data_IF_169662934294
#
_entry.id   IF_169662934294
#
_cell.length_a   1.000
_cell.length_b   1.000
_cell.length_c   1.000
_cell.angle_alpha   90.00
_cell.angle_beta   90.00
_cell.angle_gamma   90.00
#
_symmetry.space_group_name_H-M   'P 1'
#
loop_
_entity.id
_entity.type
_entity.pdbx_description
1 polymer ?
#
# COMPACT_ATOMS: atom_id res chain seq x y z
N UNK A 1 -15.45 -0.37 -26.09
CA UNK A 1 -15.18 -1.76 -26.16
C UNK A 1 -14.47 -2.04 -25.42
N UNK A 2 -14.66 -3.01 -24.70
CA UNK A 2 -13.95 -3.86 -23.32
C UNK A 2 -12.54 -3.82 -23.71
N UNK A 3 -11.85 -4.27 -22.57
CA UNK A 3 -10.36 -4.66 -22.41
C UNK A 3 -9.68 -6.10 -22.92
N UNK A 4 -9.39 -6.30 -23.65
CA UNK A 4 -8.87 -8.11 -23.22
C UNK A 4 -8.35 -7.92 -22.03
N UNK A 5 -8.09 -9.54 -21.18
CA UNK A 5 -8.09 -9.66 -20.32
C UNK A 5 -6.72 -9.40 -19.80
N UNK A 6 -5.42 -9.37 -21.56
CA UNK A 6 -3.85 -9.59 -20.91
C UNK A 6 -3.49 -7.65 -20.13
N UNK A 7 -4.59 -6.96 -20.80
CA UNK A 7 -4.66 -5.59 -20.56
C UNK A 7 -5.16 -5.30 -19.04
N UNK A 8 -5.81 -5.84 -18.87
CA UNK A 8 -6.78 -5.35 -17.24
C UNK A 8 -5.75 -4.03 -16.61
N UNK A 9 -4.38 -4.56 -16.61
CA UNK A 9 -3.52 -3.72 -15.61
C UNK A 9 -3.34 -2.15 -15.91
N UNK A 10 -3.43 -1.69 -17.25
CA UNK A 10 -3.35 -0.53 -18.26
C UNK A 10 -4.05 0.25 -17.16
N UNK A 11 -5.55 0.04 -16.76
CA UNK A 11 -6.73 1.02 -15.78
C UNK A 11 -5.68 1.92 -14.95
N UNK A 12 -4.75 1.00 -14.70
CA UNK A 12 -4.20 1.61 -13.43
C UNK A 12 -2.70 3.50 -14.03
N UNK A 13 -2.55 2.98 -15.38
CA UNK A 13 -1.27 3.42 -15.76
C UNK A 13 -1.60 5.58 -15.05
N UNK A 14 -2.76 5.90 -15.28
CA UNK A 14 -3.15 6.86 -14.81
C UNK A 14 -3.31 7.98 -14.28
N UNK A 15 -3.66 6.50 -13.00
CA UNK A 15 -3.72 6.55 -11.34
C UNK A 15 -2.68 6.71 -10.51
N UNK A 16 -1.99 7.46 -9.53
CA UNK A 16 -0.94 7.34 -9.04
C UNK A 16 -1.02 6.69 -7.78
N UNK A 17 -2.73 7.05 -6.96
CA UNK A 17 -2.44 6.50 -6.12
C UNK A 17 -3.00 4.95 -6.29
N UNK A 18 -3.75 4.45 -6.91
CA UNK A 18 -4.15 3.35 -7.36
C UNK A 18 -2.77 2.37 -7.79
N UNK A 19 -1.85 3.07 -8.67
CA UNK A 19 -0.87 2.38 -8.75
C UNK A 19 0.49 2.24 -8.21
N UNK A 20 0.10 3.08 -6.75
CA UNK A 20 0.91 2.85 -5.42
C UNK A 20 0.45 2.06 -4.55
N UNK A 21 -1.00 2.21 -4.64
CA UNK A 21 -1.48 0.58 -4.19
C UNK A 21 -1.03 -0.92 -4.41
N UNK A 22 -1.10 -1.19 -5.85
CA UNK A 22 -0.89 -1.90 -5.90
C UNK A 22 0.59 -2.48 -6.25
N UNK A 23 1.64 -1.48 -6.27
CA UNK A 23 2.99 -1.76 -5.51
C UNK A 23 3.10 -2.08 -4.32
N UNK A 24 2.41 -1.54 -3.59
CA UNK A 24 2.15 -1.97 -2.21
C UNK A 24 1.53 -3.40 -1.70
N UNK A 25 0.36 -3.75 -2.61
CA UNK A 25 0.07 -4.91 -2.61
C UNK A 25 1.40 -5.82 -3.15
N UNK A 26 2.09 -5.54 -4.06
CA UNK A 26 2.97 -6.67 -4.66
C UNK A 26 4.15 -6.39 -3.43
N UNK A 27 4.86 -5.56 -3.17
CA UNK A 27 5.32 -5.85 -1.92
C UNK A 27 4.94 -6.36 -0.54
N UNK A 28 3.77 -6.42 0.06
CA UNK A 28 2.73 -7.38 0.72
C UNK A 28 3.53 -8.92 0.21
N UNK A 29 2.57 -9.05 -1.13
CA UNK A 29 3.06 -10.45 -1.19
C UNK A 29 3.79 -11.22 -1.09
N UNK A 30 5.22 -10.59 -1.83
CA UNK A 30 6.49 -10.83 -1.49
C UNK A 30 6.57 -10.75 -0.06
N UNK A 31 6.66 -10.10 0.55
CA UNK A 31 6.91 -10.23 2.02
C UNK A 31 6.73 -11.32 2.89
N UNK A 32 4.89 -11.54 2.44
CA UNK A 32 4.35 -12.60 3.00
C UNK A 32 4.51 -14.23 2.53
N UNK A 33 5.54 -14.10 0.85
CA UNK A 33 6.11 -15.04 0.81
C UNK A 33 7.53 -15.69 1.57
N UNK A 34 8.02 -14.60 1.41
CA UNK A 34 9.50 -14.47 2.10
C UNK A 34 9.00 -15.13 3.56
N UNK A 35 8.08 -14.33 4.64
CA UNK A 35 7.83 -15.19 5.23
C UNK A 35 7.72 -16.37 5.58
N UNK A 36 6.58 -17.24 4.62
CA UNK A 36 5.59 -18.00 4.70
C UNK A 36 7.07 -19.58 4.30
N UNK A 37 7.92 -18.80 3.74
CA UNK A 37 8.85 -19.74 3.23
C UNK A 37 10.17 -20.22 4.13
N UNK A 38 10.44 -18.79 5.10
CA UNK A 38 11.06 -19.08 5.93
C UNK A 38 10.47 -19.83 7.31
N UNK A 39 9.46 -19.82 7.88
CA UNK A 39 8.65 -20.97 8.63
C UNK A 39 8.18 -21.86 8.17
N UNK A 40 8.60 -22.52 6.70
CA UNK A 40 8.10 -23.54 6.21
C UNK A 40 9.67 -24.18 6.12
N UNK A 41 10.65 -23.64 5.96
CA UNK A 41 11.85 -24.11 6.20
C UNK A 41 12.24 -24.58 7.50
N UNK A 42 11.99 -23.95 8.77
CA UNK A 42 12.20 -23.87 9.86
C UNK A 42 11.22 -25.22 10.35
N UNK A 43 10.09 -25.06 10.13
CA UNK A 43 9.26 -26.35 10.12
C UNK A 43 9.87 -27.93 10.29
N UNK A 44 10.08 -28.05 8.92
CA UNK A 44 11.05 -29.12 7.98
C UNK A 44 12.43 -29.44 8.28
N UNK A 45 13.21 -28.22 9.35
CA UNK A 45 14.21 -28.55 9.28
C UNK A 45 14.62 -29.54 10.44
N UNK A 46 15.83 -30.21 10.16
CA UNK A 46 16.37 -31.08 11.38
C UNK A 46 17.92 -30.67 11.45
N UNK A 47 17.98 -29.87 12.65
CA UNK A 47 19.31 -30.04 13.23
C UNK A 47 20.45 -30.61 13.87
N UNK A 48 19.98 -31.96 13.85
CA UNK A 48 20.60 -33.23 14.82
C UNK A 48 21.49 -33.19 14.26
N UNK A 49 22.49 -33.46 13.09
CA UNK A 49 23.18 -33.24 12.27
C UNK A 49 24.06 -32.67 11.15
N UNK A 50 24.72 -31.31 11.62
CA UNK A 50 25.17 -30.73 10.75
C UNK A 50 26.38 -31.24 10.16
N UNK A 51 27.27 -32.17 10.49
CA UNK A 51 28.43 -32.74 10.21
C UNK A 51 28.26 -33.46 8.40
N UNK A 52 27.00 -34.18 8.59
CA UNK A 52 26.58 -35.39 7.23
C UNK A 52 25.28 -34.67 6.80
N UNK A 53 24.18 -34.34 7.39
CA UNK A 53 23.28 -33.13 6.91
C UNK A 53 23.22 -31.93 6.62
N UNK A 54 24.69 -31.62 5.89
CA UNK A 54 25.25 -30.55 5.52
C UNK A 54 24.41 -28.83 5.37
N UNK A 55 24.20 -28.17 5.92
CA UNK A 55 24.09 -26.95 5.81
C UNK A 55 24.80 -26.36 4.76
N UNK A 56 23.88 -26.42 3.54
CA UNK A 56 23.87 -24.66 2.42
C UNK A 56 22.63 -24.13 2.79
N UNK A 57 21.35 -24.62 3.69
CA UNK A 57 21.17 -25.40 4.90
C UNK A 57 21.46 -25.41 6.03
N UNK A 58 22.51 -24.24 6.80
CA UNK A 58 22.52 -24.11 8.51
C UNK A 58 23.28 -22.58 7.98
N UNK A 59 22.10 -21.30 8.17
CA UNK A 59 22.16 -20.31 8.93
C UNK A 59 22.46 -20.08 10.54
N UNK A 60 22.61 -21.20 11.00
CA UNK A 60 22.19 -21.55 12.69
C UNK A 60 23.12 -21.36 13.43
N UNK A 61 24.22 -20.96 13.20
CA UNK A 61 25.63 -20.73 13.91
C UNK A 61 25.78 -19.88 14.66
N UNK A 62 24.53 -19.14 15.02
CA UNK A 62 24.06 -18.29 16.01
C UNK A 62 23.74 -18.83 17.31
N UNK A 63 24.61 -19.02 19.01
CA UNK A 63 23.72 -19.76 20.05
C UNK A 63 23.11 -18.96 20.62
N UNK A 64 23.13 -17.28 20.11
CA UNK A 64 21.88 -16.25 21.01
C UNK A 64 22.20 -15.37 20.12
N UNK A 65 21.02 -15.61 19.25
CA UNK A 65 20.87 -14.74 17.70
C UNK A 65 19.43 -13.49 18.81
N UNK A 66 19.05 -13.31 19.75
CA UNK A 66 18.34 -12.74 20.34
C UNK A 66 17.26 -12.26 19.42
N UNK A 67 16.25 -11.00 19.52
CA UNK A 67 15.38 -10.58 18.56
C UNK A 67 15.53 -11.21 17.36
N UNK A 68 16.71 -11.14 16.37
CA UNK A 68 16.71 -11.29 14.70
C UNK A 68 17.13 -12.91 14.69
N UNK A 69 16.21 -13.59 15.19
CA UNK A 69 16.12 -15.08 15.30
C UNK A 69 15.55 -15.20 13.84
N UNK A 70 15.47 -16.59 13.47
CA UNK A 70 14.42 -16.72 12.36
C UNK A 70 12.98 -16.83 12.33
N UNK A 71 12.61 -16.97 13.66
CA UNK A 71 11.33 -17.18 13.56
C UNK A 71 10.59 -15.61 14.26
N UNK A 72 11.59 -14.83 14.47
CA UNK A 72 11.81 -12.97 14.62
C UNK A 72 11.57 -12.53 12.97
N UNK A 73 12.61 -12.99 12.65
CA UNK A 73 12.36 -12.46 10.86
C UNK A 73 11.36 -12.80 10.53
N UNK A 74 11.02 -14.26 10.62
CA UNK A 74 9.77 -14.61 9.63
C UNK A 74 8.46 -13.72 10.23
N UNK A 75 8.69 -14.06 11.24
CA UNK A 75 7.52 -13.25 12.21
C UNK A 75 7.19 -11.37 11.99
N UNK A 76 8.36 -10.89 11.74
CA UNK A 76 8.47 -9.88 11.20
C UNK A 76 7.81 -9.36 10.18
N UNK A 77 8.33 -10.32 8.43
CA UNK A 77 7.84 -10.40 7.17
C UNK A 77 6.16 -9.99 7.24
N UNK A 78 5.71 -11.24 8.33
CA UNK A 78 4.53 -11.16 8.16
C UNK A 78 3.78 -10.47 8.75
N UNK A 79 4.27 -9.74 9.77
CA UNK A 79 3.74 -8.31 10.33
C UNK A 79 4.04 -7.39 9.49
N UNK A 80 4.94 -7.19 8.67
CA UNK A 80 5.10 -6.03 7.56
C UNK A 80 4.29 -6.31 6.66
N UNK A 81 4.03 -7.59 6.30
CA UNK A 81 2.61 -7.86 5.19
C UNK A 81 1.57 -7.70 5.32
N UNK A 82 1.00 -8.11 7.02
CA UNK A 82 -0.55 -7.35 7.27
C UNK A 82 -0.77 -5.66 7.65
N UNK A 83 0.76 -4.96 7.65
CA UNK A 83 0.75 -3.71 7.72
C UNK A 83 0.64 -2.84 5.87
N UNK A 84 1.09 -3.22 5.39
CA UNK A 84 1.20 -3.17 4.17
C UNK A 84 -0.13 -3.39 3.14
N UNK A 85 -0.88 -4.63 3.67
CA UNK A 85 -1.81 -4.79 3.14
C UNK A 85 -2.97 -4.04 3.67
N UNK A 86 -3.19 -3.32 5.32
CA UNK A 86 -3.90 -2.04 5.37
C UNK A 86 -3.48 -1.07 4.54
N UNK A 87 -2.73 -0.60 4.28
CA UNK A 87 -1.80 0.36 3.46
C UNK A 87 -2.81 0.69 2.07
N UNK A 88 -2.50 -0.80 1.65
CA UNK A 88 -3.09 -0.85 0.16
C UNK A 88 -4.49 -0.27 0.22
N UNK A 89 -5.33 -1.19 1.15
CA UNK A 89 -6.88 -0.95 1.34
C UNK A 89 -7.10 0.98 1.54
N UNK A 90 -5.90 1.44 2.12
CA UNK A 90 -6.04 3.00 2.61
C UNK A 90 -5.85 3.80 1.16
N UNK A 91 -4.69 3.05 0.39
CA UNK A 91 -4.15 4.19 -0.72
C UNK A 91 -5.78 3.83 -1.88
N UNK A 92 -5.94 2.51 -2.01
CA UNK A 92 -7.11 2.76 -2.78
C UNK A 92 -8.54 3.03 -2.50
N UNK A 93 -8.75 3.26 -1.36
CA UNK A 93 -9.76 3.93 -1.35
C UNK A 93 -10.01 5.73 -0.70
N UNK A 94 -8.76 6.04 -0.12
CA UNK A 94 -8.74 7.28 0.41
C UNK A 94 -8.31 7.94 -1.11
N UNK A 95 -6.98 7.58 -2.18
CA UNK A 95 -7.13 7.91 -3.40
C UNK A 95 -8.08 8.04 -4.35
N UNK A 96 -9.28 6.79 -4.02
CA UNK A 96 -10.35 7.06 -4.71
C UNK A 96 -11.37 7.47 -4.73
N UNK A 97 -11.00 8.38 -2.94
CA UNK A 97 -12.39 9.37 -2.89
C UNK A 97 -11.58 10.81 -3.15
N UNK A 98 -10.05 10.92 -2.90
CA UNK A 98 -9.51 11.92 -3.57
C UNK A 98 -9.89 12.17 -5.27
N UNK A 99 -9.71 11.30 -6.18
CA UNK A 99 -9.34 11.57 -7.59
C UNK A 99 -11.27 11.28 -7.92
N UNK A 100 -11.50 10.41 -7.52
CA UNK A 100 -13.44 10.04 -8.07
C UNK A 100 -14.53 11.10 -7.25
N UNK A 101 -14.31 10.87 -6.06
CA UNK A 101 -15.55 11.70 -5.31
C UNK A 101 -15.29 13.25 -5.53
N UNK A 102 -13.94 13.94 -4.91
CA UNK A 102 -13.56 15.23 -4.47
C UNK A 102 -13.12 15.76 -6.09
N UNK A 103 -12.26 15.17 -6.76
CA UNK A 103 -12.25 16.17 -8.28
C UNK A 103 -13.28 16.03 -9.08
N UNK A 104 -13.91 14.78 -9.39
CA UNK A 104 -15.18 14.66 -9.74
C UNK A 104 -14.86 13.75 -11.11
N UNK A 105 -13.93 13.05 -11.18
CA UNK A 105 -13.43 11.96 -12.30
C UNK A 105 -14.73 11.19 -12.51
N UNK A 106 -15.53 10.68 -11.45
CA UNK A 106 -16.60 9.84 -11.27
C UNK A 106 -17.24 10.01 -10.32
N UNK A 107 -17.30 11.03 -9.82
CA UNK A 107 -18.08 11.07 -8.87
C UNK A 107 -18.89 12.27 -8.50
N UNK A 108 -19.54 12.54 -7.04
CA UNK A 108 -20.22 13.66 -7.03
C UNK A 108 -20.21 14.75 -6.70
N UNK A 109 -18.92 15.12 -6.83
CA UNK A 109 -18.03 16.16 -6.52
C UNK A 109 -18.52 16.52 -4.71
N UNK A 110 -17.99 17.74 -4.70
CA UNK A 110 -17.91 18.18 -2.91
C UNK A 110 -18.87 19.99 -3.25
N UNK A 111 -19.46 19.93 -2.13
CA UNK A 111 -19.66 21.22 -1.87
C UNK A 111 -18.66 22.72 -1.65
N UNK A 112 -19.03 23.36 -2.94
CA UNK A 112 -17.77 24.81 -2.78
C UNK A 112 -18.67 25.90 -2.89
N UNK A 113 -18.67 26.99 -1.99
CA UNK A 113 -19.24 28.19 -2.11
C UNK A 113 -17.99 29.70 -2.44
N UNK A 114 -18.44 30.93 -2.47
CA UNK A 114 -17.90 32.12 -2.76
C UNK A 114 -17.84 32.49 -1.26
N UNK A 115 -16.73 33.34 -0.87
CA UNK A 115 -15.88 33.93 0.34
C UNK A 115 -17.67 34.04 1.51
N UNK A 116 -18.45 34.73 0.62
CA UNK A 116 -19.83 35.28 1.62
C UNK A 116 -20.95 34.70 1.40
N UNK A 117 -20.65 32.70 1.08
CA UNK A 117 -21.52 32.11 1.13
C UNK A 117 -23.01 32.47 -0.02
N UNK A 118 -23.38 33.00 -0.96
CA UNK A 118 -24.12 33.23 -1.90
C UNK A 118 -24.42 32.34 -3.08
N UNK A 119 -23.50 31.69 -3.41
CA UNK A 119 -23.57 31.20 -4.52
C UNK A 119 -22.88 29.36 -4.39
N UNK A 120 -23.21 29.18 -3.35
CA UNK A 120 -22.78 27.55 -3.05
C UNK A 120 -23.42 26.49 -3.87
N UNK A 121 -22.64 25.57 -4.64
CA UNK A 121 -23.13 24.73 -5.52
C UNK A 121 -21.98 23.43 -5.21
N UNK A 122 -22.37 22.47 -5.61
CA UNK A 122 -21.75 21.13 -5.76
C UNK A 122 -20.72 21.08 -7.19
N UNK A 123 -19.98 21.28 -6.67
CA UNK A 123 -18.68 21.56 -8.08
C UNK A 123 -17.58 20.54 -7.88
N UNK A 124 -16.99 20.17 -9.17
CA UNK A 124 -15.39 19.27 -9.23
C UNK A 124 -14.58 20.50 -8.84
N UNK A 125 -13.38 19.64 -7.70
CA UNK A 125 -12.56 21.05 -7.52
C UNK A 125 -11.14 20.44 -7.91
N UNK A 126 -9.92 21.23 -9.00
CA UNK A 126 -8.76 20.81 -8.80
C UNK A 126 -7.95 20.32 -7.68
N UNK A 127 -6.59 19.61 -7.52
CA UNK A 127 -5.75 19.38 -6.63
C UNK A 127 -4.86 20.65 -6.70
N UNK A 128 -4.72 21.13 -5.37
CA UNK A 128 -3.90 22.08 -5.33
C UNK A 128 -2.39 21.51 -4.86
N UNK A 129 -1.10 21.68 -5.14
CA UNK A 129 0.03 20.58 -4.92
C UNK A 129 1.24 22.28 -4.11
N UNK A 130 0.89 22.86 -4.73
CA UNK A 130 1.53 24.64 -3.52
C UNK A 130 1.37 24.38 -2.48
N UNK A 131 1.89 25.62 -1.73
CA UNK A 131 1.85 25.59 -0.43
C UNK A 131 0.63 26.36 -0.25
N UNK A 132 -0.38 26.49 -1.25
CA UNK A 132 -1.58 27.31 -1.32
C UNK A 132 -2.67 26.04 -0.55
N UNK A 133 -2.20 24.69 -0.48
CA UNK A 133 -2.88 23.60 -0.19
C UNK A 133 -2.89 23.27 1.41
N UNK A 134 -2.16 24.43 1.85
CA UNK A 134 -2.00 24.21 2.97
C UNK A 134 -2.85 25.13 3.96
N UNK A 135 -3.34 25.69 3.13
CA UNK A 135 -4.30 26.90 3.65
C UNK A 135 -5.91 26.06 3.71
N UNK A 136 -6.52 26.74 4.92
CA UNK A 136 -7.76 25.76 5.17
C UNK A 136 -9.17 26.37 4.55
N UNK A 137 -8.78 27.23 3.82
CA UNK A 137 -9.79 27.60 2.94
C UNK A 137 -9.83 27.73 1.38
N UNK A 138 -8.80 27.03 0.95
CA UNK A 138 -9.01 26.22 -0.37
C UNK A 138 -8.94 24.80 -0.90
N UNK A 139 -10.50 25.20 -1.32
CA UNK A 139 -11.01 23.54 -1.38
C UNK A 139 -10.36 22.27 -2.32
N UNK A 140 -8.87 22.66 -3.01
CA UNK A 140 -8.27 22.19 -3.93
C UNK A 140 -6.92 21.37 -2.99
N UNK A 141 -7.28 21.80 -1.82
CA UNK A 141 -6.57 20.90 -0.52
C UNK A 141 -6.91 19.39 -0.28
N UNK A 142 -8.74 19.83 -0.40
CA UNK A 142 -9.33 18.50 -0.13
C UNK A 142 -8.48 17.11 -0.90
N UNK A 143 -8.54 17.43 -2.37
CA UNK A 143 -8.22 16.86 -3.45
C UNK A 143 -6.87 16.06 -2.94
N UNK A 144 -5.70 17.30 -2.59
CA UNK A 144 -4.66 16.70 -2.51
C UNK A 144 -4.11 16.10 -1.58
N UNK A 145 -4.95 16.03 -0.47
CA UNK A 145 -4.81 15.39 0.65
C UNK A 145 -5.17 14.48 0.44
N UNK A 146 -6.26 13.95 -0.02
CA UNK A 146 -6.57 12.51 -0.23
C UNK A 146 -5.92 11.94 -1.20
N UNK A 147 -4.95 12.44 -2.09
CA UNK A 147 -4.29 11.57 -3.02
C UNK A 147 -2.92 11.67 -2.44
#
# INVERSE_FOLDING_TARGET
>A
MSLPWYRVHTVILNYPGRLLSVHIMHMALVASWAGSMALYELVVFDPSDPVLDLIWRLWWTITNPGIWCYECVAGAHIVFSGLCFLAVIWHWACFGFGAFHVIGLSGPRIWVSDSYGLTGKVQPVNSTWSVEGFDPFVSGRIASHYI
#
